data_IF_757663559347
#
_entry.id   IF_757663559347
#
_cell.length_a   1.000
_cell.length_b   1.000
_cell.length_c   1.000
_cell.angle_alpha   90.00
_cell.angle_beta   90.00
_cell.angle_gamma   90.00
#
_symmetry.space_group_name_H-M   'P 1'
#
loop_
_entity.id
_entity.type
_entity.pdbx_description
1 polymer ?
#
# COMPACT_ATOMS: atom_id res chain seq x y z
N UNK A 1 -20.81 -17.41 22.00
CA UNK A 1 -20.16 -18.21 20.85
C UNK A 1 -19.58 -17.31 19.84
N UNK A 2 -19.99 -16.63 18.81
CA UNK A 2 -19.51 -15.83 17.92
C UNK A 2 -18.71 -15.02 18.09
N UNK A 3 -19.50 -14.14 18.63
CA UNK A 3 -18.42 -12.98 19.81
C UNK A 3 -17.65 -13.30 20.63
N UNK A 4 -17.62 -14.20 21.42
CA UNK A 4 -16.41 -14.94 21.96
C UNK A 4 -14.95 -15.73 21.02
N UNK A 5 -15.91 -16.26 19.71
CA UNK A 5 -14.88 -16.84 18.92
C UNK A 5 -13.57 -15.95 18.90
N UNK A 6 -14.72 -14.01 18.44
CA UNK A 6 -14.05 -13.15 17.57
C UNK A 6 -12.95 -12.52 18.16
N UNK A 7 -12.94 -12.49 19.30
CA UNK A 7 -12.29 -12.01 20.77
C UNK A 7 -11.18 -13.18 20.67
N UNK A 8 -10.93 -14.46 21.25
CA UNK A 8 -10.16 -14.89 21.02
C UNK A 8 -9.45 -14.81 19.17
N UNK A 9 -10.00 -14.97 18.52
CA UNK A 9 -9.29 -14.74 17.03
C UNK A 9 -8.85 -13.64 16.81
N UNK A 10 -9.04 -12.05 17.89
CA UNK A 10 -8.54 -11.08 17.59
C UNK A 10 -7.43 -11.22 18.67
N UNK A 11 -7.32 -11.97 20.18
CA UNK A 11 -6.03 -12.15 20.76
C UNK A 11 -5.23 -12.90 20.18
N UNK A 12 -5.20 -13.65 19.31
CA UNK A 12 -4.21 -14.44 18.74
C UNK A 12 -3.69 -14.02 17.45
N UNK A 13 -4.51 -12.54 16.91
CA UNK A 13 -3.83 -11.87 15.95
C UNK A 13 -3.26 -11.12 16.38
N UNK A 14 -3.52 -10.66 17.66
CA UNK A 14 -2.76 -9.57 18.34
C UNK A 14 -1.41 -10.57 18.75
N UNK A 15 -1.62 -11.05 19.25
CA UNK A 15 -0.33 -11.80 19.99
C UNK A 15 1.03 -12.44 18.77
N UNK A 16 0.28 -12.60 17.50
CA UNK A 16 1.34 -12.96 16.66
C UNK A 16 1.51 -11.25 16.28
N UNK A 17 1.42 -10.87 16.00
CA UNK A 17 1.54 -9.33 15.59
C UNK A 17 2.94 -8.43 16.59
N UNK A 18 2.12 -9.21 17.90
CA UNK A 18 3.78 -8.45 19.33
C UNK A 18 4.79 -9.34 18.89
N UNK A 19 4.63 -10.57 18.42
CA UNK A 19 5.57 -11.46 18.79
C UNK A 19 6.21 -11.20 17.42
N UNK A 20 5.76 -10.86 16.38
CA UNK A 20 6.71 -10.02 14.77
C UNK A 20 7.27 -8.93 15.28
N UNK A 21 6.91 -7.98 15.92
CA UNK A 21 7.57 -6.95 16.24
C UNK A 21 9.28 -6.63 16.64
N UNK A 22 9.18 -8.67 17.87
CA UNK A 22 10.55 -8.67 18.23
C UNK A 22 11.37 -8.60 17.02
N UNK A 23 11.56 -8.70 15.72
CA UNK A 23 11.86 -9.22 14.49
C UNK A 23 12.14 -8.08 13.67
N UNK A 24 11.93 -6.91 14.58
CA UNK A 24 11.86 -5.90 13.83
C UNK A 24 13.63 -5.13 13.86
N UNK A 25 14.07 -4.52 13.22
CA UNK A 25 15.35 -4.07 13.30
C UNK A 25 15.25 -2.67 14.41
N UNK A 26 16.46 -2.43 14.88
CA UNK A 26 16.38 -1.12 15.57
C UNK A 26 16.26 -0.31 15.05
N UNK A 27 16.07 1.00 15.23
CA UNK A 27 15.52 2.20 14.94
C UNK A 27 17.21 2.86 14.38
N UNK A 28 17.36 2.79 13.37
CA UNK A 28 18.65 3.33 12.79
C UNK A 28 19.70 2.27 11.61
N UNK A 29 19.04 1.12 11.70
CA UNK A 29 20.13 0.19 11.87
C UNK A 29 19.50 -0.51 10.71
N UNK A 30 19.18 -0.73 9.47
CA UNK A 30 18.26 -1.31 8.17
C UNK A 30 18.40 -2.57 7.88
N UNK A 31 19.56 -3.07 8.01
CA UNK A 31 20.37 -3.97 8.27
C UNK A 31 20.98 -4.40 6.79
N UNK A 32 20.29 -5.18 5.94
CA UNK A 32 21.07 -5.63 4.43
C UNK A 32 20.04 -5.58 3.44
N UNK A 33 20.20 -4.11 3.02
CA UNK A 33 19.30 -3.35 1.83
C UNK A 33 19.68 -2.82 0.92
N UNK A 34 19.72 -3.91 -0.28
CA UNK A 34 20.96 -4.36 -1.65
C UNK A 34 19.65 -3.25 -2.23
N UNK A 35 18.33 -3.53 -2.19
CA UNK A 35 17.29 -2.75 -2.62
C UNK A 35 17.26 -1.44 -2.68
N UNK A 36 17.43 -0.93 -1.92
CA UNK A 36 17.49 0.36 -1.04
C UNK A 36 18.59 1.02 -1.83
N UNK A 37 19.88 0.65 -1.45
CA UNK A 37 21.09 0.98 -2.03
C UNK A 37 20.76 1.29 -3.23
N UNK A 38 20.75 -0.15 -4.32
CA UNK A 38 20.33 -0.09 -6.04
C UNK A 38 19.48 1.43 -5.90
N UNK A 39 18.28 1.49 -5.65
CA UNK A 39 17.55 2.72 -6.02
C UNK A 39 18.29 3.68 -5.14
N UNK A 40 19.03 4.46 -4.47
CA UNK A 40 19.65 5.47 -4.31
C UNK A 40 20.50 6.08 -5.00
N UNK A 41 21.14 4.86 -5.75
CA UNK A 41 22.28 5.08 -6.80
C UNK A 41 21.81 5.27 -8.05
N UNK A 42 20.55 4.58 -8.32
CA UNK A 42 20.84 4.72 -9.65
C UNK A 42 19.06 5.66 -9.82
N UNK A 43 18.41 5.76 -9.01
CA UNK A 43 16.83 6.78 -8.98
C UNK A 43 16.95 8.25 -9.75
N UNK A 44 17.69 8.27 -9.74
CA UNK A 44 18.09 9.63 -9.83
C UNK A 44 18.91 10.06 -11.22
N UNK A 45 20.27 8.92 -11.12
CA UNK A 45 20.98 9.31 -12.97
C UNK A 45 20.34 8.58 -13.77
N UNK A 46 19.14 7.31 -13.80
CA UNK A 46 18.83 6.90 -14.84
C UNK A 46 17.41 7.60 -15.48
N UNK A 47 16.93 8.22 -14.63
CA UNK A 47 15.53 8.64 -14.79
C UNK A 47 14.80 9.93 -14.29
N UNK A 48 13.90 10.91 -15.38
CA UNK A 48 13.53 12.01 -15.31
C UNK A 48 13.22 12.60 -13.75
N UNK A 49 13.36 12.03 -12.57
CA UNK A 49 13.21 12.91 -11.49
C UNK A 49 14.08 13.16 -10.26
N UNK A 50 14.11 14.13 -10.09
CA UNK A 50 15.03 14.51 -9.24
C UNK A 50 14.74 14.40 -7.87
N UNK A 51 13.62 13.66 -7.77
CA UNK A 51 12.75 12.60 -6.22
C UNK A 51 13.14 11.49 -6.55
N UNK A 52 14.01 10.71 -5.68
CA UNK A 52 14.35 9.83 -5.47
C UNK A 52 12.87 8.55 -4.89
N UNK A 53 11.92 9.38 -4.10
CA UNK A 53 10.56 8.45 -3.75
C UNK A 53 9.87 8.50 -5.01
N UNK A 54 9.46 9.91 -5.75
CA UNK A 54 8.62 9.44 -7.20
C UNK A 54 9.11 9.13 -8.05
N UNK A 55 10.93 9.01 -7.96
CA UNK A 55 11.05 7.73 -9.49
C UNK A 55 10.88 6.32 -9.25
N UNK A 56 11.07 5.78 -7.72
CA UNK A 56 10.50 5.03 -7.21
C UNK A 56 8.78 4.34 -7.88
N UNK A 57 7.94 5.46 -7.08
CA UNK A 57 6.50 4.93 -7.06
C UNK A 57 5.74 5.09 -8.55
N UNK A 58 6.63 5.70 -8.93
CA UNK A 58 6.04 6.10 -10.73
C UNK A 58 7.01 5.54 -11.52
N UNK A 59 7.59 4.61 -11.51
CA UNK A 59 8.75 3.91 -12.26
C UNK A 59 9.23 2.95 -12.36
N UNK A 60 9.97 2.62 -10.98
CA UNK A 60 10.09 1.42 -10.91
C UNK A 60 9.11 0.38 -10.15
N UNK A 61 8.04 1.29 -9.84
CA UNK A 61 6.72 0.42 -8.67
C UNK A 61 5.80 1.05 -9.50
N UNK A 62 5.75 1.74 -10.83
CA UNK A 62 4.69 2.19 -11.23
C UNK A 62 3.08 1.35 -11.66
N UNK A 63 3.58 0.43 -11.71
CA UNK A 63 2.54 -0.52 -11.64
C UNK A 63 1.70 -0.65 -10.79
N UNK A 64 2.43 -0.76 -9.51
CA UNK A 64 1.52 -0.60 -8.08
C UNK A 64 0.74 0.62 -7.99
N UNK A 65 1.43 2.24 -8.76
CA UNK A 65 0.64 3.56 -8.83
C UNK A 65 -0.59 2.83 -10.03
N UNK A 66 -0.27 2.54 -10.70
CA UNK A 66 -1.32 2.21 -11.83
C UNK A 66 -2.64 1.00 -10.86
N UNK A 67 -2.19 0.33 -9.94
CA UNK A 67 -3.07 -0.70 -9.06
C UNK A 67 -3.92 0.70 -8.84
N UNK A 68 -3.52 1.41 -7.97
CA UNK A 68 -3.76 2.34 -6.71
C UNK A 68 -4.72 3.42 -7.66
N UNK A 69 -4.38 3.66 -8.79
CA UNK A 69 -5.31 5.06 -9.35
C UNK A 69 -6.45 4.17 -10.01
N UNK A 70 -6.37 2.29 -10.62
CA UNK A 70 -7.36 1.54 -11.20
C UNK A 70 -8.47 1.48 -9.98
N UNK A 71 -8.12 1.20 -8.63
CA UNK A 71 -8.71 0.81 -7.28
C UNK A 71 -9.82 2.69 -6.81
N UNK A 72 -9.10 3.81 -6.66
CA UNK A 72 -9.59 5.15 -6.88
C UNK A 72 -10.62 4.81 -7.84
N UNK A 73 -10.27 5.24 -9.39
CA UNK A 73 -10.97 5.11 -10.21
C UNK A 73 -12.11 4.15 -10.34
N UNK A 74 -12.25 3.17 -9.57
CA UNK A 74 -13.75 2.42 -9.51
C UNK A 74 -14.17 2.39 -8.55
N UNK A 75 -13.45 2.87 -7.18
CA UNK A 75 -14.26 3.82 -6.13
C UNK A 75 -15.41 4.51 -6.19
N UNK A 76 -14.76 5.56 -7.02
CA UNK A 76 -15.25 7.03 -7.83
C UNK A 76 -16.33 6.68 -8.99
N UNK A 77 -16.46 5.50 -9.70
CA UNK A 77 -17.19 5.18 -10.51
C UNK A 77 -18.27 4.35 -10.20
N UNK A 78 -18.15 3.48 -9.20
CA UNK A 78 -19.20 2.86 -8.34
C UNK A 78 -20.43 3.74 -7.67
N UNK A 79 -19.31 4.70 -7.10
CA UNK A 79 -20.23 5.79 -6.23
C UNK A 79 -21.09 6.55 -6.89
N UNK A 80 -20.66 6.84 -8.15
CA UNK A 80 -21.28 8.10 -9.40
C UNK A 80 -22.11 7.34 -9.76
N UNK A 81 -21.91 5.80 -10.69
CA UNK A 81 -23.10 4.60 -10.88
C UNK A 81 -24.45 4.22 -9.94
N UNK A 82 -23.92 3.91 -8.62
CA UNK A 82 -25.11 4.20 -7.49
C UNK A 82 -26.20 5.28 -7.22
N UNK A 83 -25.34 6.47 -7.43
CA UNK A 83 -26.28 7.21 -7.08
C UNK A 83 -26.82 8.34 -8.49
N UNK A 84 -26.51 7.61 -9.55
CA UNK A 84 -27.00 8.02 -11.32
C UNK A 84 -28.55 8.13 -11.20
N UNK A 85 -28.90 9.33 -11.29
CA UNK A 85 -30.60 9.38 -11.51
C UNK A 85 -30.89 8.45 -12.57
N UNK A 86 -31.00 7.63 -11.98
CA UNK A 86 -32.08 6.53 -13.68
C UNK A 86 -32.84 7.81 -14.31
N UNK A 87 -32.33 7.96 -15.72
CA UNK A 87 -34.02 8.52 -16.68
C UNK A 87 -35.11 8.15 -16.98
N UNK A 88 -35.71 8.18 -15.96
CA UNK A 88 -37.06 8.07 -16.04
C UNK A 88 -37.85 8.43 -15.15
N UNK A 89 -37.91 10.01 -15.51
CA UNK A 89 -39.08 10.61 -15.40
C UNK A 89 -39.69 10.64 -16.90
N UNK A 90 -40.39 9.94 -17.37
CA UNK A 90 -41.24 9.91 -18.72
C UNK A 90 -42.23 8.58 -18.55
#
# INVERSE_FOLDING_TARGET
>A
MKKTLFVIAALILSGLVWGALDTIHPFGEPGQVAMDNYFLEHAMADRSAENAVTSIVFDFRGFDTLGEAAVLFTAATSVLALFREGGKKK
#
